data_IF_008430301551
#
_entry.id   IF_008430301551
#
_cell.length_a   1.000
_cell.length_b   1.000
_cell.length_c   1.000
_cell.angle_alpha   90.00
_cell.angle_beta   90.00
_cell.angle_gamma   90.00
#
_symmetry.space_group_name_H-M   'P 1'
#
loop_
_entity.id
_entity.type
_entity.pdbx_description
1 polymer ?
#
# COMPACT_ATOMS: atom_id res chain seq x y z
N UNK A 1 18.62 0.19 -0.11
CA UNK A 1 17.59 1.23 -0.76
C UNK A 1 17.19 2.01 -0.40
N UNK A 2 17.28 3.24 -1.20
CA UNK A 2 16.63 4.37 -1.26
C UNK A 2 15.49 4.58 -1.09
N UNK A 3 14.69 5.06 -0.31
CA UNK A 3 13.21 5.47 0.29
C UNK A 3 12.62 5.62 -0.59
N UNK A 4 12.91 6.91 -0.82
CA UNK A 4 12.85 7.67 -2.81
C UNK A 4 12.13 6.94 -3.91
N UNK A 5 13.69 5.92 -4.09
CA UNK A 5 13.82 5.57 -5.11
C UNK A 5 12.56 4.15 -5.30
N UNK A 6 12.34 3.61 -4.32
CA UNK A 6 11.61 2.05 -3.80
C UNK A 6 9.73 2.83 -4.37
N UNK A 7 9.81 4.01 -3.85
CA UNK A 7 8.52 4.46 -4.05
C UNK A 7 8.26 4.59 -5.32
N UNK A 8 8.85 5.48 -6.08
CA UNK A 8 8.96 5.82 -7.23
C UNK A 8 8.79 4.70 -8.42
N UNK A 9 9.72 3.54 -8.31
CA UNK A 9 9.36 2.23 -9.03
C UNK A 9 8.05 1.94 -8.42
N UNK A 10 7.54 1.81 -7.22
CA UNK A 10 5.90 1.28 -7.29
C UNK A 10 4.91 1.83 -7.56
N UNK A 11 4.99 3.39 -7.52
CA UNK A 11 4.33 4.60 -8.72
C UNK A 11 4.15 4.04 -9.97
N UNK A 12 5.23 3.82 -10.39
CA UNK A 12 5.37 3.26 -11.85
C UNK A 12 4.66 2.08 -11.98
N UNK A 13 4.93 0.97 -11.29
CA UNK A 13 4.21 -0.03 -11.06
C UNK A 13 2.53 0.13 -11.04
N UNK A 14 1.93 1.15 -10.70
CA UNK A 14 0.55 1.28 -10.56
C UNK A 14 -0.07 1.81 -11.39
N UNK A 15 1.15 2.42 -12.06
CA UNK A 15 0.42 2.78 -13.93
C UNK A 15 0.15 1.61 -14.72
N UNK A 16 1.07 0.09 -14.34
CA UNK A 16 1.22 -0.95 -15.32
C UNK A 16 0.26 -1.85 -15.37
N UNK A 17 -0.64 -2.02 -16.81
CA UNK A 17 -1.81 -2.78 -16.31
C UNK A 17 -1.47 -3.91 -16.11
N UNK A 18 -0.40 -5.26 -16.87
CA UNK A 18 0.01 -6.14 -16.55
C UNK A 18 0.07 -6.32 -15.11
N UNK A 19 0.95 -5.66 -14.08
CA UNK A 19 0.78 -5.55 -13.27
C UNK A 19 0.01 -5.19 -11.89
N UNK A 20 -1.31 -4.66 -12.53
CA UNK A 20 -2.40 -4.81 -11.94
C UNK A 20 -2.82 -6.23 -11.63
N UNK A 21 -3.30 -6.75 -13.23
CA UNK A 21 -4.12 -8.04 -13.71
C UNK A 21 -3.04 -8.56 -12.54
N UNK A 22 -2.21 -8.96 -12.13
CA UNK A 22 -1.17 -10.30 -11.46
C UNK A 22 -0.98 -9.83 -9.94
N UNK A 23 -1.07 -8.29 -9.50
CA UNK A 23 -0.73 -8.24 -8.19
C UNK A 23 -2.08 -8.42 -7.46
N UNK A 24 -3.26 -6.99 -8.36
CA UNK A 24 -4.66 -7.01 -7.37
C UNK A 24 -5.83 -8.20 -7.85
N UNK A 25 -6.71 -8.04 -6.56
CA UNK A 25 -6.92 -8.69 -6.30
C UNK A 25 -8.08 -8.35 -7.52
N UNK A 26 -9.06 -9.04 -8.58
CA UNK A 26 -10.49 -9.11 -9.39
C UNK A 26 -11.09 -8.08 -8.78
N UNK A 27 -11.84 -8.20 -7.63
CA UNK A 27 -12.81 -7.03 -6.82
C UNK A 27 -12.11 -5.55 -6.92
N UNK A 28 -10.81 -5.54 -6.74
CA UNK A 28 -9.83 -4.52 -6.40
C UNK A 28 -9.74 -3.71 -7.97
N UNK A 29 -9.47 -5.01 -8.63
CA UNK A 29 -8.86 -4.67 -9.90
C UNK A 29 -10.21 -3.91 -10.92
N UNK A 30 -11.30 -4.68 -10.20
CA UNK A 30 -12.90 -3.68 -10.96
C UNK A 30 -13.23 -2.51 -10.89
N UNK A 31 -12.65 -2.30 -9.69
CA UNK A 31 -12.74 -0.69 -8.81
C UNK A 31 -11.75 -0.25 -9.25
N UNK A 32 -10.58 -0.29 -9.06
CA UNK A 32 -9.10 0.24 -9.95
C UNK A 32 -9.69 0.85 -11.14
N UNK A 33 -9.91 0.08 -12.18
CA UNK A 33 -10.39 0.09 -13.61
C UNK A 33 -11.46 1.67 -13.92
N UNK A 34 -12.68 0.71 -12.92
CA UNK A 34 -14.09 1.55 -12.93
C UNK A 34 -13.60 3.31 -11.97
N UNK A 35 -12.83 3.81 -11.53
CA UNK A 35 -12.59 5.07 -10.58
C UNK A 35 -11.09 5.87 -11.09
N UNK A 36 -10.66 4.75 -12.45
CA UNK A 36 -9.61 5.50 -12.85
C UNK A 36 -8.11 5.57 -11.88
N UNK A 37 -8.35 5.40 -10.86
CA UNK A 37 -6.92 5.68 -9.80
C UNK A 37 -6.63 4.50 -9.33
N UNK A 38 -5.21 4.30 -10.52
CA UNK A 38 -4.45 3.61 -10.18
C UNK A 38 -3.53 2.70 -9.14
N UNK A 39 -3.63 3.50 -7.96
CA UNK A 39 -3.23 2.92 -6.76
C UNK A 39 -4.41 1.89 -6.13
N UNK A 40 -5.77 2.00 -6.82
CA UNK A 40 -6.84 1.15 -5.99
C UNK A 40 -5.92 -0.40 -5.76
N UNK A 41 -6.20 -0.98 -4.76
CA UNK A 41 -6.02 -2.35 -4.16
C UNK A 41 -4.46 -2.42 -3.83
N UNK A 42 -3.22 -1.65 -4.26
CA UNK A 42 -1.85 -1.89 -3.78
C UNK A 42 -1.49 -1.56 -2.43
N UNK A 43 -2.17 -1.07 -1.24
CA UNK A 43 -2.38 -0.74 -0.25
C UNK A 43 -1.27 -1.46 0.74
N UNK A 44 -2.32 -2.85 0.69
CA UNK A 44 -1.22 -3.49 1.31
C UNK A 44 0.01 -4.21 0.75
N UNK A 45 0.20 -4.38 -0.53
CA UNK A 45 1.31 -5.08 -1.08
C UNK A 45 2.31 -4.08 -1.05
N UNK A 46 1.96 -2.55 -1.54
CA UNK A 46 3.36 -1.44 -1.44
C UNK A 46 3.59 -1.28 0.01
N UNK A 47 2.90 -1.22 1.18
CA UNK A 47 3.34 -1.18 2.19
C UNK A 47 4.04 -1.99 2.61
N UNK A 48 4.25 -3.57 2.61
CA UNK A 48 4.84 -4.76 2.83
C UNK A 48 5.91 -4.39 1.87
N UNK A 49 6.20 -3.82 0.75
CA UNK A 49 7.52 -3.90 0.33
C UNK A 49 8.16 -2.80 0.36
N UNK A 50 7.91 -1.88 0.75
CA UNK A 50 8.45 -0.87 1.83
C UNK A 50 8.62 -1.19 2.96
N UNK A 51 7.95 -1.89 3.73
CA UNK A 51 8.16 -2.20 5.20
C UNK A 51 9.99 -3.22 4.79
N UNK A 52 9.46 -3.97 4.37
CA UNK A 52 10.48 -5.04 3.98
C UNK A 52 12.15 -4.79 3.59
N UNK A 53 11.95 -3.81 2.26
CA UNK A 53 13.24 -3.19 1.83
C UNK A 53 13.79 -2.19 2.79
N UNK A 54 13.00 -1.64 3.83
CA UNK A 54 13.68 -0.43 4.22
C UNK A 54 13.49 -0.61 6.11
N UNK A 55 13.78 -2.09 6.28
CA UNK A 55 14.35 -1.93 7.71
C UNK A 55 13.21 -2.85 8.77
N UNK A 56 12.46 -2.89 8.13
CA UNK A 56 11.09 -3.57 8.55
C UNK A 56 10.67 -3.08 10.02
N UNK A 57 10.18 -3.98 10.99
CA UNK A 57 9.81 -3.90 12.34
C UNK A 57 11.09 -2.60 12.91
N UNK A 58 12.37 -2.59 12.67
CA UNK A 58 13.27 -1.83 13.45
C UNK A 58 12.78 0.17 12.80
N UNK A 59 12.41 -0.30 11.82
CA UNK A 59 11.81 1.57 11.20
C UNK A 59 9.92 1.91 11.58
N UNK A 60 9.28 0.52 11.42
CA UNK A 60 8.12 0.93 11.09
C UNK A 60 7.15 -0.04 11.76
N UNK A 61 5.76 0.37 11.60
CA UNK A 61 4.68 0.01 12.34
C UNK A 61 3.81 -0.18 11.24
N UNK A 62 2.94 -1.34 10.87
CA UNK A 62 2.20 -1.36 9.33
C UNK A 62 1.07 -1.44 10.29
N UNK A 63 0.21 0.09 9.67
CA UNK A 63 -1.04 0.34 10.38
C UNK A 63 -2.03 0.11 9.30
N UNK A 64 -3.01 -0.38 9.93
CA UNK A 64 -4.70 -0.80 9.20
C UNK A 64 -5.43 -0.17 9.72
N UNK A 65 -6.53 0.14 8.74
CA UNK A 65 -8.01 1.03 9.12
C UNK A 65 -8.94 -0.37 8.41
N UNK A 66 -9.62 -0.99 9.55
CA UNK A 66 -11.17 -1.72 9.55
C UNK A 66 -12.14 -1.22 9.98
N UNK A 67 -13.64 -1.17 9.36
CA UNK A 67 -14.62 -1.45 9.45
C UNK A 67 -14.45 0.31 10.41
N UNK A 68 -14.16 1.19 9.49
CA UNK A 68 -15.02 2.64 9.61
C UNK A 68 -16.02 2.97 8.99
N UNK A 69 -16.97 3.32 9.36
CA UNK A 69 -17.95 3.61 8.62
C UNK A 69 -17.65 4.71 7.68
N UNK A 70 -17.86 4.79 6.31
CA UNK A 70 -17.96 5.77 5.19
C UNK A 70 -15.86 5.38 4.49
N UNK A 71 -15.74 4.27 5.11
CA UNK A 71 -14.47 4.04 4.52
C UNK A 71 -14.62 3.64 3.23
N UNK A 72 -14.31 4.06 2.11
CA UNK A 72 -14.00 3.61 0.67
C UNK A 72 -14.69 1.79 0.75
N UNK A 73 -15.89 1.56 0.38
CA UNK A 73 -16.44 0.36 0.18
C UNK A 73 -16.51 -0.68 1.17
N UNK A 74 -16.22 0.19 2.25
CA UNK A 74 -16.17 -1.13 3.78
C UNK A 74 -14.83 -1.78 3.94
N UNK A 75 -13.57 -1.06 3.24
CA UNK A 75 -12.60 -2.07 2.48
C UNK A 75 -11.43 -1.76 3.62
N UNK A 76 -10.75 -2.76 3.58
CA UNK A 76 -9.14 -2.26 4.54
C UNK A 76 -8.04 -1.22 3.69
N UNK A 77 -7.55 -0.54 4.95
CA UNK A 77 -7.17 0.39 4.03
C UNK A 77 -5.67 -0.22 5.02
N UNK A 78 -4.29 -0.13 3.95
CA UNK A 78 -2.81 -0.31 4.99
C UNK A 78 -1.95 0.74 4.75
N UNK A 79 -1.13 1.40 5.26
CA UNK A 79 -0.15 2.14 5.42
C UNK A 79 1.19 1.45 6.39
N UNK A 80 2.31 2.58 6.69
CA UNK A 80 2.83 2.61 7.37
C UNK A 80 3.39 4.10 8.05
N UNK A 81 3.53 3.85 9.81
CA UNK A 81 3.90 4.50 10.54
C UNK A 81 5.31 5.04 11.17
N UNK A 82 6.00 5.56 11.25
CA UNK A 82 7.67 5.46 11.50
C UNK A 82 7.77 5.65 12.91
N UNK A 83 8.74 4.54 13.42
CA UNK A 83 8.33 4.67 15.22
C UNK A 83 9.05 5.75 15.70
N UNK A 84 9.68 6.33 15.47
CA UNK A 84 10.98 7.45 15.60
C UNK A 84 10.25 8.61 16.30
N UNK A 85 9.33 8.98 14.81
CA UNK A 85 8.50 10.52 14.79
C UNK A 85 7.11 10.49 14.93
N UNK A 86 6.34 8.91 14.77
CA UNK A 86 5.06 8.87 14.19
C UNK A 86 4.27 9.35 12.72
N UNK A 87 5.49 10.18 11.88
CA UNK A 87 5.17 10.21 10.74
C UNK A 87 4.30 8.82 10.01
N UNK A 88 3.14 9.03 8.99
CA UNK A 88 2.76 8.08 8.59
C UNK A 88 3.56 8.28 6.70
N UNK A 89 3.62 6.93 5.98
CA UNK A 89 3.67 6.74 5.23
C UNK A 89 2.78 6.25 4.26
N UNK A 90 2.03 6.83 3.29
CA UNK A 90 1.09 6.03 2.44
C UNK A 90 0.94 6.94 1.33
N UNK A 91 1.78 5.65 0.34
CA UNK A 91 1.87 6.31 -0.88
C UNK A 91 0.78 5.87 -2.02
N UNK A 92 -0.69 5.41 -1.19
CA UNK A 92 -2.09 4.74 -1.98
C UNK A 92 -2.86 5.68 -1.05
N UNK A 93 -2.77 7.01 -0.49
CA UNK A 93 -3.92 7.57 0.23
C UNK A 93 -4.58 8.18 -0.93
N UNK A 94 -4.24 8.26 -2.36
CA UNK A 94 -5.27 9.20 -3.23
C UNK A 94 -6.36 7.73 -3.70
N UNK A 95 -6.28 6.65 -3.31
CA UNK A 95 -7.29 5.86 -3.10
C UNK A 95 -8.87 6.81 -2.43
N UNK A 96 -8.38 7.99 -1.62
CA UNK A 96 -9.54 8.60 -0.46
C UNK A 96 -9.34 10.28 -1.32
N UNK A 97 -8.01 10.34 -1.38
CA UNK A 97 -7.94 11.84 -1.34
C UNK A 97 -7.99 12.64 -2.49
N UNK A 98 -8.57 12.11 -4.04
CA UNK A 98 -9.13 11.86 -4.91
C UNK A 98 -10.82 12.28 -5.32
N UNK A 99 -11.22 11.38 -4.25
CA UNK A 99 -12.76 11.61 -3.67
C UNK A 99 -12.98 12.52 -2.37
N UNK A 100 -12.09 13.51 -2.10
CA UNK A 100 -12.33 14.29 -1.62
C UNK A 100 -12.58 13.85 0.18
N UNK A 101 -12.31 12.57 0.34
CA UNK A 101 -11.94 11.84 1.95
C UNK A 101 -10.69 12.17 2.25
N UNK A 102 -10.37 12.95 3.58
CA UNK A 102 -9.41 12.67 4.30
C UNK A 102 -9.47 11.00 5.16
N UNK A 103 -8.41 10.59 5.01
CA UNK A 103 -7.70 9.30 5.55
C UNK A 103 -7.94 9.49 7.50
N UNK A 104 -8.58 8.91 7.82
CA UNK A 104 -8.53 8.56 9.20
C UNK A 104 -7.42 7.99 9.90
N UNK A 105 -6.42 8.64 10.08
CA UNK A 105 -5.26 7.77 10.29
C UNK A 105 -4.70 7.48 11.67
N UNK A 106 -5.57 8.47 12.62
CA UNK A 106 -5.90 8.25 14.00
C UNK A 106 -6.72 6.93 14.53
N UNK A 107 -7.96 6.98 14.10
CA UNK A 107 -8.12 5.73 13.72
C UNK A 107 -7.31 3.81 13.87
N UNK A 108 -6.56 4.02 13.07
CA UNK A 108 -5.69 3.02 12.74
C UNK A 108 -4.95 2.21 13.59
N UNK A 109 -4.67 0.83 13.67
CA UNK A 109 -4.52 -0.24 14.60
C UNK A 109 -3.24 -0.35 13.92
N UNK A 110 -2.24 -0.68 14.73
CA UNK A 110 -0.87 -1.41 14.80
C UNK A 110 -1.11 -2.64 14.35
N UNK A 111 -0.26 -3.24 13.02
CA UNK A 111 -0.44 -4.97 12.77
C UNK A 111 0.99 -5.42 12.49
N UNK A 112 1.19 -6.68 12.50
CA UNK A 112 2.54 -7.22 12.41
C UNK A 112 2.12 -7.68 11.54
N UNK A 113 3.82 -7.85 10.50
CA UNK A 113 3.81 -9.13 8.98
C UNK A 113 5.05 -9.74 9.55
N UNK A 114 4.31 -11.65 9.48
CA UNK A 114 5.31 -12.20 10.16
C UNK A 114 5.89 -13.09 8.81
N UNK A 115 4.96 -13.29 7.75
CA UNK A 115 5.55 -13.87 6.60
C UNK A 115 5.34 -12.50 5.42
N UNK A 116 6.52 -12.99 4.54
CA UNK A 116 5.80 -12.14 3.40
C UNK A 116 4.90 -12.61 2.32
N UNK A 117 4.24 -11.12 1.91
CA UNK A 117 2.89 -12.20 0.77
C UNK A 117 3.05 -12.33 -0.40
N UNK A 118 2.60 -13.14 -0.60
CA UNK A 118 2.85 -13.61 -2.00
C UNK A 118 2.48 -12.28 -2.97
N UNK A 119 1.75 -11.23 -2.94
CA UNK A 119 1.59 -9.94 -3.53
C UNK A 119 2.42 -9.06 -3.26
N UNK A 120 3.51 -8.80 -2.36
CA UNK A 120 4.36 -8.15 -2.04
C UNK A 120 5.39 -8.88 -3.02
N UNK A 121 5.92 -9.82 -2.99
CA UNK A 121 7.07 -10.83 -3.72
C UNK A 121 6.93 -10.22 -5.08
N UNK A 122 5.70 -10.51 -5.37
CA UNK A 122 5.19 -10.49 -7.07
C UNK A 122 5.14 -8.89 -7.32
N UNK A 123 4.88 -8.20 -6.60
CA UNK A 123 5.52 -6.49 -6.60
C UNK A 123 6.77 -5.98 -6.89
N UNK A 124 7.25 -6.75 -5.64
CA UNK A 124 8.72 -6.05 -5.92
C UNK A 124 9.51 -6.86 -6.80
N UNK A 125 9.34 -7.84 -7.31
CA UNK A 125 10.03 -8.62 -8.08
C UNK A 125 9.86 -7.36 -9.98
N UNK A 126 8.39 -7.28 -9.58
CA UNK A 126 7.80 -7.06 -11.89
C UNK A 126 7.98 -5.38 -11.44
N UNK A 127 7.97 -4.86 -10.17
CA UNK A 127 8.62 -3.42 -10.02
C UNK A 127 10.19 -3.01 -10.30
N UNK A 128 10.74 -4.10 -10.50
CA UNK A 128 11.93 -4.16 -10.32
C UNK A 128 13.14 -3.58 -9.33
N UNK A 129 12.54 -4.06 -8.21
CA UNK A 129 13.48 -3.95 -6.92
C UNK A 129 13.69 -5.05 -6.35
N UNK A 130 13.49 -6.24 -7.06
CA UNK A 130 14.39 -7.46 -6.94
C UNK A 130 13.32 -8.11 -6.26
N UNK A 131 13.60 -9.86 -5.58
CA UNK A 131 13.44 -10.43 -4.81
C UNK A 131 13.26 -10.48 -3.49
N UNK A 132 11.85 -10.00 -2.55
CA UNK A 132 11.52 -10.08 -1.32
C UNK A 132 11.87 -11.30 -0.24
#
# INVERSE_FOLDING_TARGET
>A
MELEYIIEQLQKAFDTESIKEIVVDSHWLTINKENGINSTGFCFAASEVIYRLTGGSEIWTVKRLVNIDNLWNGGTHYFLEKKSNKEILDITSDQYTKRGIAVPYELAKGTGLRNISKKARLLAELSGLGKL
#
